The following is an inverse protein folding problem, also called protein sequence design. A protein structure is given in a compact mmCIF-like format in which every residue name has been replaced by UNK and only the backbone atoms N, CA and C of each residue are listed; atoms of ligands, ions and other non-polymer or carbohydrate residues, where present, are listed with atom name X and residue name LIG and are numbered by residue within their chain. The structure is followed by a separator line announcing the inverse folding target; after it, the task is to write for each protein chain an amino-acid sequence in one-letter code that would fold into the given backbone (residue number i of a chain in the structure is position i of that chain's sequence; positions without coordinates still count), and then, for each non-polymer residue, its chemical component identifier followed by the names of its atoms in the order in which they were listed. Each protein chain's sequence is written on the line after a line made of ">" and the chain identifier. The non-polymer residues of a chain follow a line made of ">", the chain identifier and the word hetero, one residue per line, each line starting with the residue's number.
data_IF_834821941788
#
_entry.id   IF_834821941788
#
_cell.length_a   1.000
_cell.length_b   1.000
_cell.length_c   1.000
_cell.angle_alpha   90.00
_cell.angle_beta   90.00
_cell.angle_gamma   90.00
#
_symmetry.space_group_name_H-M   'P 1'
#
loop_
_entity.id
_entity.type
_entity.pdbx_description
1 polymer ?
#
# COMPACT_ATOMS: atom_id res chain seq x y z
N UNK A 1 -1.55 -9.51 4.14
CA UNK A 1 -0.84 -8.45 3.94
C UNK A 1 -1.00 -7.71 2.88
N UNK A 2 -0.91 -6.32 2.39
CA UNK A 2 -1.42 -5.32 1.67
C UNK A 2 -0.86 -5.27 0.52
N UNK A 3 -1.87 -5.59 -0.44
CA UNK A 3 -1.15 -4.98 -2.02
C UNK A 3 -2.11 -3.71 -2.39
N UNK A 4 -1.04 -2.69 -2.87
CA UNK A 4 -1.37 -1.32 -3.34
C UNK A 4 -1.13 -1.35 -4.98
N UNK A 5 -2.24 -1.10 -5.66
CA UNK A 5 -2.60 -1.44 -7.02
C UNK A 5 -2.35 0.43 -7.66
N UNK A 6 -1.21 0.90 -8.56
CA UNK A 6 -1.20 2.26 -8.92
C UNK A 6 -1.21 1.95 -10.20
N UNK A 7 -2.23 2.48 -11.08
CA UNK A 7 -2.76 2.68 -12.30
C UNK A 7 -2.93 3.86 -13.11
N UNK A 8 -2.78 4.37 -14.14
CA UNK A 8 -3.49 5.69 -14.64
C UNK A 8 -4.26 5.95 -13.90
N UNK A 9 -5.67 5.34 -13.93
CA UNK A 9 -6.77 5.57 -13.61
C UNK A 9 -7.77 5.39 -12.29
N UNK A 10 -6.24 4.94 -11.55
CA UNK A 10 -7.19 5.00 -10.21
C UNK A 10 -6.25 3.96 -9.06
N UNK A 11 -6.66 3.96 -8.02
CA UNK A 11 -5.39 3.45 -6.66
C UNK A 11 -6.43 2.71 -6.02
N UNK A 12 -5.80 0.84 -5.86
CA UNK A 12 -6.55 0.27 -4.89
C UNK A 12 -6.09 -0.80 -4.09
N UNK A 13 -6.46 -0.89 -2.56
CA UNK A 13 -5.60 -1.99 -2.09
C UNK A 13 -6.74 -3.08 -1.67
N UNK A 14 -6.25 -3.94 -1.43
CA UNK A 14 -6.33 -5.38 -1.38
C UNK A 14 -5.68 -6.10 -0.22
N UNK A 15 -6.25 -6.57 0.52
CA UNK A 15 -5.79 -7.41 1.37
C UNK A 15 -5.65 -8.96 0.83
N UNK A 16 -4.29 -9.54 1.27
CA UNK A 16 -3.51 -10.64 0.18
C UNK A 16 -3.07 -11.58 1.89
N UNK A 17 -3.72 -12.88 1.40
CA UNK A 17 -3.56 -14.32 2.60
C UNK A 17 -2.27 -15.07 2.16
N UNK A 18 -1.75 -14.91 1.17
CA UNK A 18 -0.05 -15.10 0.60
C UNK A 18 0.69 -14.18 1.18
N UNK A 19 2.04 -15.05 1.42
CA UNK A 19 3.11 -14.85 2.02
C UNK A 19 3.94 -13.01 1.15
N UNK A 20 4.25 -12.51 1.12
CA UNK A 20 4.73 -11.12 0.33
C UNK A 20 6.00 -12.90 -0.68
N UNK A 21 6.93 -13.85 -0.31
CA UNK A 21 8.28 -14.07 -0.97
C UNK A 21 7.03 -15.23 -2.08
N UNK A 22 5.70 -15.98 -1.41
CA UNK A 22 5.15 -16.59 -2.63
C UNK A 22 4.87 -16.08 -3.61
N UNK A 23 4.03 -14.12 -3.34
CA UNK A 23 3.30 -13.62 -4.28
C UNK A 23 4.29 -13.45 -5.19
N UNK A 24 5.52 -12.80 -4.71
CA UNK A 24 6.55 -11.82 -5.53
C UNK A 24 6.67 -13.07 -6.20
N UNK A 25 7.12 -14.18 -5.64
CA UNK A 25 8.16 -15.62 -6.57
C UNK A 25 6.70 -16.00 -7.95
N UNK A 26 5.89 -15.74 -7.52
CA UNK A 26 5.00 -16.23 -9.01
C UNK A 26 4.94 -15.04 -9.71
N UNK A 27 5.31 -14.47 -9.99
CA UNK A 27 5.47 -13.05 -10.38
C UNK A 27 6.17 -13.35 -11.13
N UNK A 28 7.64 -13.59 -10.91
CA UNK A 28 9.29 -13.42 -11.18
C UNK A 28 9.15 -14.54 -11.87
N UNK A 29 8.51 -15.35 -11.43
CA UNK A 29 8.59 -16.93 -12.39
C UNK A 29 7.56 -16.50 -13.64
N UNK A 30 6.49 -15.98 -13.97
CA UNK A 30 5.53 -15.25 -14.96
C UNK A 30 6.09 -14.69 -15.66
N UNK A 31 7.20 -13.80 -15.28
CA UNK A 31 7.76 -12.42 -16.55
C UNK A 31 9.11 -13.34 -17.29
N UNK A 32 9.59 -14.07 -16.60
CA UNK A 32 10.76 -14.84 -16.64
C UNK A 32 10.09 -16.11 -17.96
N UNK A 33 9.29 -16.89 -17.58
CA UNK A 33 8.36 -17.24 -18.49
C UNK A 33 8.13 -16.67 -19.89
N UNK A 34 7.54 -15.41 -19.78
CA UNK A 34 6.99 -14.84 -20.74
C UNK A 34 7.62 -13.65 -21.73
N UNK A 35 8.80 -13.52 -20.93
CA UNK A 35 10.03 -12.93 -21.54
C UNK A 35 9.52 -11.12 -21.40
N UNK A 36 8.74 -11.01 -20.02
CA UNK A 36 8.20 -9.43 -19.95
C UNK A 36 9.08 -9.13 -18.87
N UNK A 37 9.79 -7.40 -19.06
CA UNK A 37 10.34 -7.20 -18.15
C UNK A 37 9.56 -6.94 -16.85
N UNK A 38 10.21 -7.26 -15.28
CA UNK A 38 9.97 -6.99 -14.05
C UNK A 38 10.78 -6.92 -13.01
N UNK A 39 10.93 -5.40 -12.64
CA UNK A 39 11.66 -4.46 -12.10
C UNK A 39 10.88 -4.99 -10.16
N UNK A 40 11.24 -5.07 -9.41
CA UNK A 40 11.17 -5.80 -8.38
C UNK A 40 12.49 -5.42 -7.15
N UNK A 41 11.85 -4.01 -6.54
CA UNK A 41 12.42 -3.09 -5.64
C UNK A 41 12.24 -2.86 -4.34
N UNK A 42 13.12 -2.76 -3.16
CA UNK A 42 12.49 -2.39 -1.51
C UNK A 42 12.37 -0.92 -2.23
N UNK A 43 10.95 -0.25 -1.52
CA UNK A 43 10.75 1.17 -1.99
C UNK A 43 9.45 1.66 -1.11
N UNK A 44 9.61 2.55 -0.94
CA UNK A 44 8.16 3.08 -0.39
C UNK A 44 6.85 3.61 -1.08
N UNK A 45 6.04 3.25 -0.73
CA UNK A 45 4.60 3.95 -1.39
C UNK A 45 3.49 4.42 -0.13
N UNK A 46 3.24 6.01 -0.93
CA UNK A 46 1.86 6.57 -0.04
C UNK A 46 0.41 6.44 -0.75
N UNK A 47 -0.41 6.74 0.25
CA UNK A 47 -1.57 6.99 -0.39
C UNK A 47 -2.85 7.96 0.48
N UNK A 48 -3.63 8.16 0.00
CA UNK A 48 -4.40 8.93 0.90
C UNK A 48 -5.49 8.38 1.51
N UNK A 49 -5.74 9.02 2.86
CA UNK A 49 -6.92 8.71 3.72
C UNK A 49 -7.92 9.91 3.83
N UNK A 50 -9.10 9.67 3.81
CA UNK A 50 -9.88 10.87 4.45
C UNK A 50 -10.29 10.73 5.81
N UNK A 51 -9.82 12.24 6.47
CA UNK A 51 -9.71 12.40 7.60
C UNK A 51 -11.17 12.37 8.75
N UNK A 52 -12.47 12.32 7.92
CA UNK A 52 -13.89 12.18 8.44
C UNK A 52 -14.25 11.20 8.81
N UNK A 53 -13.37 9.56 9.00
CA UNK A 53 -13.20 8.32 8.81
C UNK A 53 -13.25 7.89 10.55
N UNK A 54 -14.05 7.49 11.04
CA UNK A 54 -14.26 7.34 12.47
C UNK A 54 -12.90 6.32 12.76
N UNK A 55 -12.16 5.44 11.78
CA UNK A 55 -11.93 4.35 12.11
C UNK A 55 -9.82 5.28 12.15
N UNK A 56 -9.47 6.34 11.72
CA UNK A 56 -8.19 7.21 11.51
C UNK A 56 -8.52 7.62 13.09
N UNK A 57 -9.34 7.69 13.64
CA UNK A 57 -8.91 8.25 15.12
C UNK A 57 -8.16 7.21 15.99
N UNK A 58 -9.28 6.21 15.47
CA UNK A 58 -8.32 4.71 15.88
C UNK A 58 -6.72 4.80 15.63
N UNK A 59 -6.63 4.97 14.49
CA UNK A 59 -5.37 4.97 13.52
C UNK A 59 -3.94 5.87 14.27
N UNK A 60 -4.73 6.89 14.43
CA UNK A 60 -3.76 8.29 15.30
C UNK A 60 -3.84 8.21 16.50
N UNK A 61 -4.53 7.26 17.44
CA UNK A 61 -4.29 7.13 18.84
C UNK A 61 -3.69 6.15 19.10
N UNK A 62 -3.38 4.45 18.48
CA UNK A 62 -2.81 3.79 17.78
C UNK A 62 -1.34 3.90 17.10
N UNK A 63 -1.02 4.88 16.57
CA UNK A 63 0.15 5.36 15.77
C UNK A 63 1.03 4.98 16.46
N UNK A 64 2.04 5.47 17.95
CA UNK A 64 2.86 4.62 18.46
C UNK A 64 3.03 3.23 18.73
N UNK A 65 1.61 1.93 18.62
CA UNK A 65 2.27 0.81 18.46
C UNK A 65 2.50 0.07 17.58
N UNK A 66 1.90 0.79 16.16
CA UNK A 66 2.27 0.53 15.15
C UNK A 66 4.07 1.30 14.79
N UNK A 67 4.88 1.26 15.51
CA UNK A 67 6.33 2.21 15.43
C UNK A 67 7.24 1.24 14.46
N UNK A 68 7.66 1.40 13.66
CA UNK A 68 8.22 1.09 12.39
C UNK A 68 7.35 0.21 11.27
N UNK A 69 6.17 -0.17 11.00
CA UNK A 69 5.36 -0.50 10.23
C UNK A 69 4.92 0.90 9.46
N UNK A 70 4.37 1.74 10.05
CA UNK A 70 4.18 3.44 9.11
C UNK A 70 5.55 3.99 9.13
N UNK A 71 5.93 4.45 7.99
CA UNK A 71 6.94 5.51 7.67
C UNK A 71 6.48 6.78 7.82
N UNK A 72 5.50 7.08 7.51
CA UNK A 72 5.12 8.32 7.94
C UNK A 72 3.61 8.67 7.73
N UNK A 73 3.34 9.66 9.15
CA UNK A 73 1.17 10.07 8.51
C UNK A 73 1.48 11.99 8.34
N UNK A 74 1.63 11.97 6.98
CA UNK A 74 1.31 13.46 6.81
C UNK A 74 -0.04 14.05 6.74
N UNK A 75 -0.56 15.34 7.30
CA UNK A 75 -1.61 15.81 6.95
C UNK A 75 -1.64 16.26 5.64
N UNK A 76 -2.60 16.56 4.77
CA UNK A 76 -1.93 17.18 3.39
C UNK A 76 -2.71 18.09 3.77
N UNK A 77 -4.37 18.65 3.96
CA UNK A 77 -5.19 19.04 4.28
C UNK A 77 -6.10 19.29 5.63
N UNK A 78 -7.35 19.67 5.25
CA UNK A 78 -8.28 20.13 6.56
C UNK A 78 -8.60 18.80 6.48
N UNK A 79 -9.17 17.77 5.32
CA UNK A 79 -9.77 16.73 5.09
C UNK A 79 -8.85 15.52 4.69
N UNK A 80 -7.68 15.72 4.29
CA UNK A 80 -7.21 14.38 4.22
C UNK A 80 -5.09 14.20 5.01
N UNK A 81 -4.89 12.85 4.82
CA UNK A 81 -4.19 12.47 5.31
C UNK A 81 -3.43 11.57 4.51
N UNK A 82 -2.18 11.59 4.41
CA UNK A 82 -0.82 10.57 3.73
C UNK A 82 -0.49 9.84 4.32
N UNK A 83 -1.00 8.40 3.81
CA UNK A 83 -0.03 7.23 5.06
C UNK A 83 1.33 7.14 4.13
N UNK A 84 2.36 6.88 4.46
CA UNK A 84 3.84 6.14 3.60
C UNK A 84 4.39 4.99 4.07
N UNK A 85 3.89 4.17 3.30
CA UNK A 85 4.59 2.46 4.03
C UNK A 85 5.59 2.22 3.43
N UNK A 86 6.83 1.47 3.86
CA UNK A 86 7.57 0.47 3.25
C UNK A 86 7.43 -0.78 2.70
N UNK A 87 7.98 -1.25 1.89
CA UNK A 87 7.58 -1.96 1.24
C UNK A 87 8.75 -2.65 -0.05
N UNK A 88 7.51 -3.19 -1.20
CA UNK A 88 8.45 -4.02 -2.53
C UNK A 88 7.71 -3.31 -3.13
N UNK A 89 8.04 -2.92 -4.43
CA UNK A 89 7.80 -2.34 -5.74
C UNK A 89 7.69 -3.25 -6.68
N UNK A 90 6.71 -3.54 -7.08
CA UNK A 90 6.66 -3.84 -8.79
C UNK A 90 6.29 -3.86 -10.12
N UNK A 91 7.06 -3.37 -10.56
CA UNK A 91 6.73 -2.44 -12.19
C UNK A 91 7.47 -2.85 -13.26
N UNK A 92 6.84 -1.97 -14.48
CA UNK A 92 7.87 -2.60 -16.02
C UNK A 92 8.91 -1.66 -15.41
N UNK A 93 9.07 -0.70 -15.25
CA UNK A 93 10.33 -0.29 -14.91
C UNK A 93 10.46 0.44 -13.70
N UNK A 94 11.76 0.82 -12.90
CA UNK A 94 11.91 1.62 -11.80
C UNK A 94 11.03 3.05 -11.85
N UNK A 95 11.27 3.23 -12.78
CA UNK A 95 10.85 5.27 -13.05
C UNK A 95 8.96 5.21 -13.38
N UNK A 96 8.50 4.00 -13.25
CA UNK A 96 7.19 3.84 -13.52
C UNK A 96 5.85 4.48 -12.39
N UNK A 97 4.97 4.86 -12.64
CA UNK A 97 4.62 5.74 -11.49
C UNK A 97 3.16 4.81 -11.49
N UNK A 98 2.84 3.65 -12.58
CA UNK A 98 2.12 2.09 -12.27
C UNK A 98 2.66 1.21 -12.14
N UNK A 99 2.10 0.02 -11.24
CA UNK A 99 2.87 -0.97 -10.59
C UNK A 99 1.75 -1.09 -9.52
N UNK A 100 2.61 -2.49 -8.74
CA UNK A 100 2.32 -3.00 -7.85
C UNK A 100 3.15 -2.82 -6.58
N UNK A 101 2.46 -2.30 -5.32
CA UNK A 101 3.37 -2.50 -4.21
C UNK A 101 2.83 -3.19 -3.20
N UNK A 102 3.97 -4.30 -2.64
CA UNK A 102 3.08 -4.93 -1.64
C UNK A 102 4.14 -4.78 -0.46
N UNK A 103 3.12 -4.76 0.84
CA UNK A 103 4.08 -4.37 2.09
C UNK A 103 3.72 -5.12 3.15
N UNK A 104 4.04 -6.20 4.24
CA UNK A 104 3.91 -7.18 5.39
C UNK A 104 3.66 -5.88 6.68
N UNK A 105 2.67 -5.36 7.04
CA UNK A 105 2.07 -4.81 8.42
C UNK A 105 1.90 -5.85 9.46
N UNK A 106 1.44 -5.44 11.03
CA UNK A 106 0.67 -6.46 11.38
C UNK A 106 -0.56 -6.81 11.39
N UNK A 107 -1.49 -7.75 11.14
CA UNK A 107 -2.37 -7.78 11.09
C UNK A 107 -3.57 -6.74 11.56
N UNK A 108 -3.16 -6.58 12.45
CA UNK A 108 -4.34 -5.25 13.18
C UNK A 108 -3.98 -3.94 11.93
N UNK A 109 -2.85 -3.21 12.08
CA UNK A 109 -2.49 -2.45 11.07
C UNK A 109 -3.18 -2.78 9.63
N UNK A 110 -2.82 -4.00 9.13
CA UNK A 110 -3.33 -4.28 7.63
C UNK A 110 -5.10 -4.08 7.81
N UNK A 111 -5.83 -4.07 8.36
CA UNK A 111 -7.22 -4.15 8.76
C UNK A 111 -7.82 -3.28 8.62
N UNK A 112 -7.18 -2.57 9.68
CA UNK A 112 -7.72 -1.16 9.80
C UNK A 112 -7.50 0.25 8.37
N UNK A 113 -5.90 -0.27 7.81
CA UNK A 113 -5.68 0.63 6.97
C UNK A 113 -6.88 0.27 6.02
N UNK A 114 -6.85 -1.17 5.75
CA UNK A 114 -8.20 -1.87 4.41
C UNK A 114 -9.38 -1.29 4.97
N UNK A 115 -10.09 -1.01 6.14
CA UNK A 115 -10.98 -0.61 6.39
C UNK A 115 -10.86 0.89 6.15
N UNK A 116 -10.26 1.57 6.78
CA UNK A 116 -10.03 2.78 6.24
C UNK A 116 -10.26 3.39 4.68
N UNK A 117 -9.49 2.70 3.85
CA UNK A 117 -9.79 2.32 2.42
C UNK A 117 -11.05 2.01 1.60
N UNK A 118 -11.52 1.53 2.41
CA UNK A 118 -12.73 0.83 1.81
C UNK A 118 -13.75 2.00 1.89
N UNK A 119 -13.90 2.69 3.50
CA UNK A 119 -14.78 3.67 3.68
C UNK A 119 -14.33 5.34 3.49
N UNK A 120 -13.30 6.00 2.66
CA UNK A 120 -13.24 6.64 2.42
C UNK A 120 -14.02 7.00 0.95
N UNK A 121 -14.22 8.17 1.00
CA UNK A 121 -14.79 8.89 -0.38
C UNK A 121 -14.23 8.97 -1.17
N UNK A 122 -12.60 9.50 -0.71
CA UNK A 122 -11.16 9.55 -1.71
C UNK A 122 -11.18 8.59 -1.65
N UNK A 123 -10.86 8.22 -3.10
CA UNK A 123 -10.02 6.98 -3.23
C UNK A 123 -8.84 7.73 -5.47
N UNK A 124 -7.92 8.58 -4.90
CA UNK A 124 -7.79 9.60 -5.38
C UNK A 124 -6.35 9.27 -4.92
N UNK A 125 -5.11 8.64 -5.78
CA UNK A 125 -3.67 8.83 -5.91
C UNK A 125 -2.84 10.25 -5.89
#
# INVERSE_FOLDING_TARGET
>A
MLKLTYTHNGFYIDHLEVSLEAWVTTRVLLALRSGTSLCVEPSSASFLISLDLPYVNQLLEDVNEFTGEIVELNRCDEEAMEVVLEGTWLGSDVASEEGLFVCRLSDRLESLLYQIWQESPVKIN
#
